data_IF_948754577940
#
_entry.id   IF_948754577940
#
_cell.length_a   1.000
_cell.length_b   1.000
_cell.length_c   1.000
_cell.angle_alpha   90.00
_cell.angle_beta   90.00
_cell.angle_gamma   90.00
#
_symmetry.space_group_name_H-M   'P 1'
#
loop_
_entity.id
_entity.type
_entity.pdbx_description
1 polymer ?
#
# COMPACT_ATOMS: atom_id res chain seq x y z
N UNK A 1 -34.93 -8.42 11.00
CA UNK A 1 -32.85 -8.09 10.03
C UNK A 1 -32.55 -7.02 9.83
N UNK A 2 -31.43 -5.65 10.51
CA UNK A 2 -31.62 -5.14 9.65
C UNK A 2 -31.65 -4.91 7.85
N UNK A 3 -32.68 -3.91 7.56
CA UNK A 3 -32.48 -3.52 6.01
C UNK A 3 -31.16 -2.60 5.52
N UNK A 4 -30.64 -2.55 5.13
CA UNK A 4 -29.44 -1.66 4.77
C UNK A 4 -30.17 -0.89 3.60
N UNK A 5 -31.07 -1.30 3.21
CA UNK A 5 -31.66 -0.39 1.71
C UNK A 5 -32.37 0.88 2.48
N UNK A 6 -32.76 0.56 3.61
CA UNK A 6 -33.55 1.83 4.21
C UNK A 6 -32.44 2.62 4.68
N UNK A 7 -31.52 2.98 4.70
CA UNK A 7 -30.43 3.79 5.02
C UNK A 7 -30.39 4.98 3.24
N UNK A 8 -30.07 5.80 3.63
CA UNK A 8 -29.96 6.87 2.58
C UNK A 8 -28.23 6.66 2.30
N UNK A 9 -27.90 6.47 0.95
CA UNK A 9 -26.94 6.12 0.83
C UNK A 9 -26.42 7.46 0.21
N UNK A 10 -24.94 7.91 1.24
CA UNK A 10 -24.36 9.36 0.21
C UNK A 10 -23.56 9.25 -1.13
N UNK A 11 -23.92 10.07 -1.63
CA UNK A 11 -23.19 9.81 -3.46
C UNK A 11 -21.84 11.03 -2.29
N UNK A 12 -20.46 10.30 -3.97
CA UNK A 12 -19.28 10.82 -3.54
C UNK A 12 -19.12 11.58 -4.76
N UNK A 13 -18.38 12.62 -4.77
CA UNK A 13 -18.21 13.41 -5.53
C UNK A 13 -16.95 14.28 -5.54
N UNK A 14 -16.24 14.70 -6.06
CA UNK A 14 -15.32 15.26 -6.06
C UNK A 14 -15.71 17.01 -6.30
N UNK A 15 -15.15 17.88 -5.36
CA UNK A 15 -15.08 19.52 -5.70
C UNK A 15 -14.17 19.29 -6.97
N UNK A 16 -15.16 20.33 -7.95
CA UNK A 16 -14.63 21.38 -8.76
C UNK A 16 -13.12 21.54 -9.31
N UNK A 17 -12.71 21.16 -10.13
CA UNK A 17 -11.25 21.03 -11.05
C UNK A 17 -10.50 22.58 -10.60
N UNK A 18 -11.11 23.52 -10.37
CA UNK A 18 -10.96 24.85 -10.11
C UNK A 18 -9.95 25.07 -9.15
N UNK A 19 -10.26 24.41 -7.41
CA UNK A 19 -9.64 24.44 -6.51
C UNK A 19 -8.54 22.81 -7.00
N UNK A 20 -8.82 21.88 -6.97
CA UNK A 20 -7.81 21.02 -7.62
C UNK A 20 -6.56 20.98 -7.80
N UNK A 21 -5.45 21.03 -7.01
CA UNK A 21 -4.00 21.17 -7.15
C UNK A 21 -3.59 19.90 -7.23
N UNK A 22 -2.57 19.30 -7.75
CA UNK A 22 -1.91 18.14 -7.47
C UNK A 22 -1.39 17.97 -5.97
N UNK A 23 -1.20 18.83 -5.39
CA UNK A 23 -1.10 18.61 -3.56
C UNK A 23 -2.24 18.77 -3.18
N UNK A 24 -3.20 19.20 -3.44
CA UNK A 24 -4.72 19.55 -2.56
C UNK A 24 -6.34 18.98 -3.38
N UNK A 25 -7.14 18.54 -2.55
CA UNK A 25 -7.99 17.83 -2.90
C UNK A 25 -9.05 18.03 -2.24
N UNK A 26 -9.97 18.52 -2.42
CA UNK A 26 -11.47 18.69 -1.99
C UNK A 26 -12.74 17.53 -2.29
N UNK A 27 -13.10 16.67 -1.45
CA UNK A 27 -13.99 15.55 -1.72
C UNK A 27 -15.27 16.11 -0.96
N UNK A 28 -16.62 15.96 -1.60
CA UNK A 28 -18.24 16.24 -1.00
C UNK A 28 -18.76 15.39 -0.83
N UNK A 29 -19.50 14.67 0.00
CA UNK A 29 -20.54 13.53 0.11
C UNK A 29 -21.46 13.82 0.98
N UNK A 30 -22.71 13.61 -0.01
CA UNK A 30 -24.20 13.68 0.63
C UNK A 30 -25.32 13.27 0.05
N UNK A 31 -25.98 13.13 0.75
CA UNK A 31 -27.06 12.87 2.11
C UNK A 31 -26.15 12.08 2.86
N UNK A 32 -26.09 12.72 4.12
CA UNK A 32 -25.62 11.65 4.81
C UNK A 32 -26.84 11.54 6.16
N UNK A 33 -27.03 10.58 6.79
CA UNK A 33 -28.27 10.92 7.61
C UNK A 33 -27.64 12.10 9.15
N UNK A 34 -28.17 11.88 10.09
CA UNK A 34 -27.36 12.63 11.39
C UNK A 34 -27.06 11.85 11.80
N UNK A 35 -25.94 12.61 12.02
CA UNK A 35 -24.37 11.70 12.83
C UNK A 35 -23.49 11.19 12.04
N UNK A 36 -23.83 10.57 11.00
CA UNK A 36 -22.71 9.56 10.11
C UNK A 36 -21.90 10.14 9.31
N UNK A 37 -22.01 11.98 8.90
CA UNK A 37 -20.65 12.67 8.39
C UNK A 37 -19.54 12.99 9.26
N UNK A 38 -20.06 13.08 10.36
CA UNK A 38 -18.89 12.91 11.60
C UNK A 38 -18.33 11.77 11.98
N UNK A 39 -18.81 10.64 11.97
CA UNK A 39 -18.32 9.43 11.99
C UNK A 39 -17.58 9.01 10.89
N UNK A 40 -18.00 9.28 9.82
CA UNK A 40 -16.53 9.03 8.47
C UNK A 40 -15.85 9.82 8.21
N UNK A 41 -16.21 11.34 8.52
CA UNK A 41 -15.21 12.24 8.27
C UNK A 41 -14.39 12.24 9.76
N UNK A 42 -14.30 12.20 10.77
CA UNK A 42 -13.31 11.69 11.61
C UNK A 42 -12.46 10.21 11.73
N UNK A 43 -13.15 9.19 10.68
CA UNK A 43 -12.30 7.85 10.46
C UNK A 43 -11.58 8.15 9.44
N UNK A 44 -12.13 8.64 8.71
CA UNK A 44 -11.28 9.41 7.23
C UNK A 44 -10.32 10.11 7.63
N UNK A 45 -10.08 10.90 8.41
CA UNK A 45 -9.16 11.77 9.22
C UNK A 45 -7.91 10.89 9.62
N UNK A 46 -8.30 10.34 10.59
CA UNK A 46 -7.68 9.55 11.70
C UNK A 46 -6.59 8.28 10.61
N UNK A 47 -7.33 7.70 9.11
CA UNK A 47 -6.66 6.64 8.28
C UNK A 47 -6.06 7.72 7.94
N UNK A 48 -6.03 8.42 7.15
CA UNK A 48 -5.16 9.35 6.14
C UNK A 48 -4.22 9.71 6.75
N UNK A 49 -4.32 10.48 8.37
CA UNK A 49 -2.93 10.37 8.79
C UNK A 49 -1.91 9.67 9.36
N UNK A 50 -2.58 8.76 9.37
CA UNK A 50 -1.77 7.69 10.32
C UNK A 50 -1.02 5.98 9.46
N UNK A 51 -1.67 5.98 8.30
CA UNK A 51 -1.87 4.83 7.65
C UNK A 51 -1.85 4.55 6.65
N UNK A 52 -1.63 5.89 5.72
CA UNK A 52 -1.64 5.90 3.83
C UNK A 52 0.34 5.55 4.30
N UNK A 53 0.27 4.90 2.91
CA UNK A 53 2.12 4.47 2.62
C UNK A 53 3.21 5.31 1.95
N UNK A 54 4.06 5.51 2.54
CA UNK A 54 5.30 6.68 1.40
C UNK A 54 6.20 6.25 1.96
N UNK A 55 6.96 6.81 1.30
CA UNK A 55 8.62 6.67 1.05
C UNK A 55 9.71 8.23 1.94
N UNK A 56 10.32 7.77 2.78
CA UNK A 56 11.01 8.64 3.32
C UNK A 56 12.62 8.42 3.91
N UNK A 57 13.28 8.94 3.97
CA UNK A 57 14.88 8.78 4.33
C UNK A 57 15.02 7.87 6.03
N UNK A 58 15.28 6.42 6.08
CA UNK A 58 15.64 5.78 7.11
C UNK A 58 16.96 5.91 7.60
N UNK A 59 18.41 6.06 6.76
CA UNK A 59 19.31 5.75 7.36
C UNK A 59 20.43 6.55 6.01
N UNK A 60 21.33 7.54 6.80
CA UNK A 60 22.23 8.14 5.89
C UNK A 60 23.90 8.21 6.39
N UNK A 61 24.69 7.90 5.63
CA UNK A 61 26.19 7.58 5.72
C UNK A 61 26.73 9.02 5.31
N UNK A 62 27.43 9.48 5.86
CA UNK A 62 28.24 11.27 5.45
C UNK A 62 29.90 10.79 5.88
N UNK A 63 30.51 10.80 4.77
CA UNK A 63 31.83 10.75 4.56
C UNK A 63 32.63 12.13 5.33
N UNK A 64 32.99 10.82 6.46
CA UNK A 64 33.87 12.08 7.77
C UNK A 64 33.07 12.56 8.94
N UNK A 65 32.05 11.88 8.76
CA UNK A 65 30.98 11.95 10.10
C UNK A 65 30.96 10.66 10.41
N UNK A 66 30.80 10.38 12.11
CA UNK A 66 30.34 9.21 13.18
C UNK A 66 29.26 9.42 14.01
N UNK A 67 28.87 10.10 13.93
CA UNK A 67 27.42 10.87 14.50
C UNK A 67 26.95 12.59 14.07
N UNK A 68 25.35 12.22 14.51
CA UNK A 68 25.14 13.12 14.26
C UNK A 68 25.44 14.63 15.04
N UNK A 69 25.99 14.34 16.16
CA UNK A 69 26.41 15.85 16.78
C UNK A 69 28.05 16.24 16.15
N UNK A 70 27.66 15.82 14.92
CA UNK A 70 29.77 16.39 14.54
C UNK A 70 29.04 17.90 13.44
N UNK A 71 30.53 18.30 13.57
CA UNK A 71 30.57 19.46 12.08
C UNK A 71 31.66 19.02 11.04
N UNK A 72 31.08 19.27 10.04
CA UNK A 72 31.98 19.36 9.00
C UNK A 72 32.70 20.25 8.46
N UNK A 73 34.02 20.09 7.86
CA UNK A 73 35.17 21.16 7.39
C UNK A 73 34.17 21.52 6.28
N UNK A 74 34.29 23.26 6.15
CA UNK A 74 33.50 23.73 4.74
C UNK A 74 32.27 23.35 4.61
N UNK A 75 31.38 22.61 5.78
CA UNK A 75 30.01 23.15 5.51
C UNK A 75 29.47 24.10 6.87
N UNK A 76 28.49 24.89 6.17
CA UNK A 76 27.94 25.62 7.36
C UNK A 76 26.68 25.34 8.51
N UNK A 77 26.65 24.30 7.92
CA UNK A 77 25.84 23.98 8.84
C UNK A 77 25.92 23.16 9.68
N UNK A 78 25.71 22.12 10.60
CA UNK A 78 26.02 21.27 12.12
C UNK A 78 25.33 19.93 10.84
N UNK A 79 25.63 18.82 11.54
CA UNK A 79 25.38 17.60 10.44
C UNK A 79 23.91 17.30 11.31
N UNK A 80 23.00 17.83 12.11
CA UNK A 80 21.69 17.83 12.67
C UNK A 80 20.94 18.39 11.82
N UNK A 81 21.48 19.75 11.17
CA UNK A 81 20.90 20.31 10.52
C UNK A 81 20.47 19.81 8.99
N UNK A 82 21.40 19.24 8.42
CA UNK A 82 21.13 18.75 7.38
C UNK A 82 20.80 17.61 7.35
N UNK A 83 20.67 16.55 8.45
CA UNK A 83 19.80 15.59 8.50
C UNK A 83 18.26 15.77 8.84
N UNK A 84 18.20 17.29 9.03
CA UNK A 84 16.63 17.42 9.27
C UNK A 84 16.08 18.22 7.81
N UNK A 85 17.12 18.85 7.43
CA UNK A 85 16.51 19.39 5.66
C UNK A 85 16.85 18.19 5.09
N UNK A 86 17.64 16.85 5.21
CA UNK A 86 17.12 15.71 4.42
C UNK A 86 15.73 14.68 4.60
N UNK A 87 14.96 15.44 6.01
CA UNK A 87 13.68 14.66 6.01
C UNK A 87 12.53 15.55 5.52
N UNK A 88 13.06 16.57 5.13
CA UNK A 88 11.93 17.44 4.42
C UNK A 88 11.55 17.13 2.57
N UNK A 89 12.39 16.41 2.57
CA UNK A 89 12.34 15.92 0.95
C UNK A 89 11.80 15.19 0.29
N UNK A 90 10.43 15.39 0.00
CA UNK A 90 9.49 14.39 -0.63
C UNK A 90 10.45 13.37 -1.69
N UNK A 91 10.37 12.07 -1.29
CA UNK A 91 10.93 11.38 -2.04
C UNK A 91 9.50 10.35 -2.68
N UNK A 92 9.81 9.90 -3.90
CA UNK A 92 8.76 8.67 -4.01
C UNK A 92 9.72 6.97 -4.57
N UNK A 93 9.36 6.11 -4.02
CA UNK A 93 9.92 4.81 -3.92
C UNK A 93 9.24 4.05 -4.39
N UNK A 94 9.43 3.61 -6.14
CA UNK A 94 8.75 2.21 -6.94
C UNK A 94 9.08 0.91 -6.37
N UNK A 95 9.72 1.16 -5.53
CA UNK A 95 10.64 -0.73 -4.73
C UNK A 95 10.05 -1.28 -3.61
N UNK A 96 9.56 -2.36 -3.72
CA UNK A 96 8.99 -2.77 -2.20
C UNK A 96 10.51 -3.03 -1.19
N UNK A 97 11.81 -2.86 -1.32
CA UNK A 97 12.72 -2.78 -0.75
C UNK A 97 13.49 -1.44 -0.48
N UNK A 98 14.21 -0.95 0.65
CA UNK A 98 14.98 -0.13 0.59
C UNK A 98 15.99 0.12 -0.29
N UNK A 99 15.88 1.61 -1.16
CA UNK A 99 17.19 1.82 -1.89
C UNK A 99 17.97 3.18 -1.36
N UNK A 100 19.45 2.70 -2.36
CA UNK A 100 20.39 4.15 -1.34
C UNK A 100 20.83 4.91 -2.81
N UNK A 101 20.38 6.09 -2.44
CA UNK A 101 20.69 7.12 -3.14
C UNK A 101 22.18 7.82 -2.78
N UNK A 102 22.77 8.87 -4.09
CA UNK A 102 24.11 9.16 -3.61
C UNK A 102 23.91 10.71 -3.95
N UNK A 103 24.56 11.78 -2.94
CA UNK A 103 25.16 12.99 -2.99
C UNK A 103 26.52 13.07 -3.14
N UNK A 104 26.52 13.88 -4.08
CA UNK A 104 28.68 14.57 -3.83
C UNK A 104 28.57 15.36 -4.41
N UNK A 105 28.79 16.70 -4.01
CA UNK A 105 29.06 17.74 -3.93
C UNK A 105 30.28 18.29 -3.51
N UNK A 106 31.18 19.08 -4.61
CA UNK A 106 32.32 19.99 -4.05
C UNK A 106 32.99 21.02 -4.45
N UNK A 107 32.70 22.15 -3.68
CA UNK A 107 33.41 23.49 -3.88
C UNK A 107 32.29 24.47 -3.16
N UNK A 108 32.29 25.76 -3.31
CA UNK A 108 31.05 26.49 -2.93
C UNK A 108 30.08 26.61 -3.57
N UNK A 109 29.16 26.56 -2.37
CA UNK A 109 27.67 26.84 -3.09
C UNK A 109 26.71 26.07 -2.48
N UNK A 110 25.09 26.46 -2.55
CA UNK A 110 24.28 25.70 -2.21
C UNK A 110 23.83 24.32 -2.12
N UNK A 111 23.79 23.67 -1.87
CA UNK A 111 23.52 21.60 -1.84
C UNK A 111 22.31 21.99 -1.88
N UNK A 112 21.36 21.44 -2.79
CA UNK A 112 20.00 20.77 -3.47
C UNK A 112 19.44 19.63 -3.23
N UNK A 113 18.26 19.23 -2.78
CA UNK A 113 17.70 17.85 -3.36
C UNK A 113 17.59 17.38 -4.77
N UNK A 114 17.55 18.16 -5.89
CA UNK A 114 17.84 18.15 -7.31
C UNK A 114 19.02 17.63 -7.72
N UNK A 115 20.37 17.77 -6.50
CA UNK A 115 21.67 16.76 -7.08
C UNK A 115 21.94 16.02 -6.37
N UNK A 116 20.90 15.27 -5.98
CA UNK A 116 20.81 14.04 -5.72
C UNK A 116 20.97 12.81 -6.71
N UNK A 117 21.65 11.70 -7.16
CA UNK A 117 21.91 10.67 -7.83
C UNK A 117 20.93 10.19 -7.65
N UNK A 118 19.66 9.58 -8.07
CA UNK A 118 18.65 8.55 -7.93
C UNK A 118 18.92 7.56 -9.12
N UNK A 119 18.57 6.77 -8.59
CA UNK A 119 18.15 5.19 -9.48
C UNK A 119 16.66 5.78 -10.14
N UNK A 120 16.16 4.27 -10.47
CA UNK A 120 15.21 4.35 -11.65
C UNK A 120 14.31 3.59 -10.82
N UNK A 121 14.43 3.11 -9.46
CA UNK A 121 13.37 3.22 -8.21
C UNK A 121 13.14 4.56 -6.91
N UNK A 122 13.73 5.47 -7.50
CA UNK A 122 13.57 6.58 -6.50
C UNK A 122 13.30 7.94 -7.47
N UNK A 123 12.38 8.77 -6.83
CA UNK A 123 12.63 9.85 -7.84
C UNK A 123 12.37 11.29 -6.40
N UNK A 124 13.13 12.44 -6.74
CA UNK A 124 13.25 13.23 -6.11
C UNK A 124 11.86 14.26 -6.61
N UNK A 125 11.33 14.78 -5.87
CA UNK A 125 9.55 15.39 -6.45
C UNK A 125 10.03 16.94 -6.53
N UNK A 126 10.88 17.23 -5.42
CA UNK A 126 11.18 18.72 -5.39
C UNK A 126 12.68 18.73 -4.67
N UNK A 127 13.44 19.47 -6.16
CA UNK A 127 14.97 19.47 -6.32
C UNK A 127 15.42 21.15 -5.73
N UNK A 128 14.18 21.80 -5.60
CA UNK A 128 14.98 22.98 -4.56
C UNK A 128 14.74 22.58 -3.17
N UNK A 129 14.82 21.79 -2.21
CA UNK A 129 14.63 21.63 -1.03
C UNK A 129 16.31 21.78 -0.84
N UNK A 130 16.23 22.36 0.52
CA UNK A 130 17.83 23.23 0.80
C UNK A 130 18.50 21.79 0.97
N UNK A 131 19.41 21.63 1.48
CA UNK A 131 20.21 20.82 2.16
C UNK A 131 21.49 21.13 3.31
N UNK A 132 22.72 21.74 2.36
CA UNK A 132 23.64 22.61 3.00
C UNK A 132 23.96 23.35 2.09
N UNK A 133 24.64 24.24 2.89
CA UNK A 133 25.78 25.23 2.28
C UNK A 133 27.29 24.72 2.33
N UNK A 134 28.00 24.83 1.27
CA UNK A 134 29.16 24.88 1.09
C UNK A 134 30.33 25.93 0.90
N UNK A 135 31.19 26.32 1.90
CA UNK A 135 32.52 26.99 1.26
C UNK A 135 33.11 27.01 0.50
N UNK A 136 34.15 27.57 -0.03
CA UNK A 136 35.29 27.30 -1.05
C UNK A 136 35.59 25.89 -1.01
N UNK A 137 36.31 25.54 0.04
CA UNK A 137 37.05 24.56 -0.03
C UNK A 137 35.99 23.09 0.42
N UNK A 138 34.80 23.25 0.51
CA UNK A 138 33.76 22.36 1.23
C UNK A 138 33.39 21.06 0.67
N UNK A 139 33.63 19.96 0.85
CA UNK A 139 33.22 18.48 -0.09
C UNK A 139 32.18 17.95 0.71
N UNK A 140 30.97 17.74 0.87
CA UNK A 140 29.92 16.92 0.92
C UNK A 140 29.36 15.62 0.21
N UNK A 141 30.10 14.72 0.77
CA UNK A 141 29.38 13.01 -0.15
C UNK A 141 28.42 12.53 1.17
N UNK A 142 27.83 11.72 0.21
CA UNK A 142 26.60 10.87 1.52
C UNK A 142 25.85 9.93 0.51
N UNK A 143 25.54 9.28 1.11
CA UNK A 143 24.36 7.88 0.84
C UNK A 143 23.38 8.09 2.10
N UNK A 144 22.26 8.34 1.20
CA UNK A 144 20.48 8.51 1.60
C UNK A 144 20.00 6.91 1.60
N UNK A 145 19.81 6.30 2.51
CA UNK A 145 19.03 5.31 2.56
C UNK A 145 17.61 5.88 2.16
N UNK A 146 16.87 5.20 1.08
CA UNK A 146 15.36 5.87 1.50
C UNK A 146 14.44 4.65 1.43
N UNK A 147 13.42 4.77 2.45
CA UNK A 147 12.56 3.35 2.86
C UNK A 147 11.24 3.53 2.56
N UNK A 148 10.40 2.39 1.96
CA UNK A 148 8.59 2.38 2.48
C UNK A 148 8.16 2.42 3.82
N UNK A 149 7.26 3.34 4.33
CA UNK A 149 6.48 2.53 5.48
C UNK A 149 5.53 3.44 5.39
N UNK A 150 5.21 3.52 6.85
CA UNK A 150 3.63 4.09 7.20
C UNK A 150 3.73 4.63 8.71
N UNK A 151 3.20 6.05 8.62
CA UNK A 151 3.54 6.98 9.60
C UNK A 151 4.68 7.12 10.20
N UNK A 152 5.08 7.38 11.25
CA UNK A 152 6.29 7.97 11.84
C UNK A 152 7.25 6.28 12.65
N UNK A 153 8.31 6.57 12.15
CA UNK A 153 9.26 5.35 12.12
C UNK A 153 10.42 5.91 13.44
N UNK A 154 10.68 5.52 14.46
CA UNK A 154 11.75 5.94 15.58
C UNK A 154 13.29 5.60 14.65
N UNK A 155 14.16 6.18 15.07
CA UNK A 155 15.55 5.72 14.69
C UNK A 155 15.54 3.92 14.89
N UNK A 156 15.43 3.98 16.46
CA UNK A 156 16.17 2.78 16.97
C UNK A 156 15.34 1.65 15.87
N UNK A 157 14.17 1.55 15.01
CA UNK A 157 13.25 0.44 14.50
C UNK A 157 14.18 1.13 13.20
N UNK A 158 14.57 2.00 12.46
CA UNK A 158 15.39 2.19 11.32
C UNK A 158 16.65 1.36 11.31
N UNK A 159 17.15 1.23 12.61
CA UNK A 159 18.41 0.47 12.89
C UNK A 159 18.83 -0.88 11.93
N UNK A 160 19.55 -0.93 10.52
CA UNK A 160 19.67 -2.18 10.56
C UNK A 160 20.91 -2.44 10.15
N UNK A 161 21.30 -3.50 10.88
CA UNK A 161 22.64 -4.04 11.34
C UNK A 161 23.80 -4.59 9.96
N UNK A 162 22.85 -4.97 9.06
CA UNK A 162 23.42 -4.91 7.41
C UNK A 162 24.04 -3.84 7.06
N UNK A 163 23.49 -2.65 7.16
CA UNK A 163 24.69 -1.56 6.89
C UNK A 163 25.74 -1.53 6.69
N UNK A 164 26.23 -1.97 8.02
CA UNK A 164 27.28 -1.58 8.60
C UNK A 164 28.00 -0.55 9.48
N UNK A 165 29.20 -0.30 9.67
CA UNK A 165 29.50 0.68 10.34
C UNK A 165 29.22 2.19 9.79
N UNK A 166 28.83 3.40 10.31
CA UNK A 166 29.10 4.29 9.96
C UNK A 166 27.74 5.05 9.13
N UNK A 167 26.67 4.16 9.37
CA UNK A 167 25.45 4.70 9.06
C UNK A 167 24.69 5.26 10.22
N UNK A 168 23.95 6.14 10.11
CA UNK A 168 23.50 7.39 11.35
C UNK A 168 22.16 7.48 10.57
N UNK A 169 20.79 6.00 11.58
CA UNK A 169 19.58 5.98 11.70
C UNK A 169 18.63 7.13 12.03
N UNK A 170 17.31 7.56 11.43
CA UNK A 170 16.82 8.74 11.43
C UNK A 170 15.56 8.08 12.20
N UNK A 171 14.82 9.01 12.66
CA UNK A 171 13.40 9.13 12.78
C UNK A 171 13.23 9.64 11.22
N UNK A 172 12.11 8.69 10.86
CA UNK A 172 11.27 8.67 9.43
C UNK A 172 10.11 8.98 9.48
N UNK A 173 9.37 10.19 9.03
CA UNK A 173 7.77 10.43 8.33
C UNK A 173 7.83 10.28 7.34
N UNK A 174 7.40 8.74 7.22
CA UNK A 174 6.46 7.82 5.87
C UNK A 174 5.78 8.67 5.31
N UNK A 175 4.61 9.08 6.52
CA UNK A 175 3.20 9.99 6.09
C UNK A 175 3.00 10.76 4.81
N UNK A 176 2.69 10.64 3.55
CA UNK A 176 2.14 11.92 2.56
C UNK A 176 1.51 12.65 2.63
N UNK A 177 0.49 12.55 3.51
CA UNK A 177 -0.61 13.53 3.87
C UNK A 177 0.22 14.21 5.12
N UNK A 178 0.22 15.85 4.71
CA UNK A 178 0.24 16.96 5.13
C UNK A 178 -1.01 17.65 6.23
N UNK A 179 -1.61 17.34 5.79
CA UNK A 179 -3.30 18.11 6.62
C UNK A 179 -4.36 17.31 6.05
N UNK A 180 -5.16 17.23 7.03
CA UNK A 180 -6.61 16.53 6.68
C UNK A 180 -7.41 17.84 7.46
N UNK A 181 -8.43 18.05 6.94
CA UNK A 181 -9.78 18.87 7.54
C UNK A 181 -10.82 18.43 6.81
N UNK A 182 -12.00 18.71 7.89
CA UNK A 182 -13.59 18.03 7.42
C UNK A 182 -14.33 18.95 8.28
N UNK A 183 -15.46 19.44 7.50
CA UNK A 183 -16.50 19.94 7.47
C UNK A 183 -17.61 19.19 7.47
N UNK A 184 -18.85 19.09 8.69
CA UNK A 184 -19.87 19.00 8.15
C UNK A 184 -21.15 20.24 8.44
N UNK A 185 -21.66 19.91 7.29
CA UNK A 185 -23.50 21.04 7.31
C UNK A 185 -23.90 20.49 7.23
N UNK A 186 -25.47 21.23 7.45
CA UNK A 186 -26.96 20.70 6.83
C UNK A 186 -26.77 20.60 5.81
N UNK A 187 -27.88 19.66 5.69
CA UNK A 187 -28.00 18.91 4.04
C UNK A 187 -29.27 18.98 3.63
N UNK A 188 -30.08 19.71 3.09
CA UNK A 188 -31.64 19.13 2.26
C UNK A 188 -31.80 18.14 1.52
N UNK A 189 -32.80 17.52 1.46
CA UNK A 189 -33.14 16.69 0.52
C UNK A 189 -34.56 16.59 0.35
N UNK A 190 -34.99 17.27 -0.65
CA UNK A 190 -36.59 17.39 -0.57
C UNK A 190 -37.05 18.22 0.46
N UNK A 191 -38.04 17.65 0.83
CA UNK A 191 -38.61 18.66 2.11
C UNK A 191 -38.27 18.13 3.34
N UNK A 192 -36.80 17.19 3.71
CA UNK A 192 -36.59 17.06 4.61
C UNK A 192 -34.59 17.71 4.94
N UNK A 193 -34.88 18.21 6.46
CA UNK A 193 -33.43 19.12 6.53
C UNK A 193 -32.60 18.16 7.34
N UNK A 194 -33.01 16.98 7.75
CA UNK A 194 -32.22 16.01 8.88
C UNK A 194 -31.15 15.17 7.82
N UNK A 195 -30.77 15.99 6.68
CA UNK A 195 -29.51 15.17 6.51
C UNK A 195 -28.03 16.07 6.72
N UNK A 196 -26.78 15.23 6.68
CA UNK A 196 -25.64 16.36 6.36
C UNK A 196 -24.85 15.93 5.54
N UNK A 197 -24.14 16.76 4.46
CA UNK A 197 -22.92 16.79 4.01
C UNK A 197 -22.09 17.17 4.85
N UNK A 198 -20.97 16.12 4.02
CA UNK A 198 -19.33 15.77 4.88
C UNK A 198 -18.21 16.37 3.66
N UNK A 199 -17.68 17.26 3.96
CA UNK A 199 -16.59 18.11 2.83
C UNK A 199 -15.38 17.87 3.56
N UNK A 200 -14.81 16.34 3.02
CA UNK A 200 -12.81 16.46 3.21
C UNK A 200 -11.80 17.26 2.63
N UNK A 201 -11.07 17.36 3.06
CA UNK A 201 -9.93 18.36 2.28
C UNK A 201 -8.74 17.46 2.96
N UNK A 202 -8.17 17.52 1.90
CA UNK A 202 -7.10 16.61 2.07
C UNK A 202 -5.96 17.20 1.91
N UNK A 203 -4.54 17.40 2.03
CA UNK A 203 -3.05 18.36 1.53
C UNK A 203 -2.07 16.93 1.68
N UNK A 204 -1.48 17.05 0.51
CA UNK A 204 -0.43 15.75 0.10
C UNK A 204 0.80 16.23 -0.09
N UNK A 205 2.07 16.00 0.05
CA UNK A 205 3.35 16.30 -0.20
C UNK A 205 4.04 15.79 -1.57
N UNK A 206 2.75 15.76 -2.44
CA UNK A 206 2.78 15.12 -3.82
C UNK A 206 3.05 13.95 -4.16
N UNK A 207 3.72 13.20 -3.40
CA UNK A 207 4.17 11.78 -3.83
C UNK A 207 2.94 11.10 -4.08
N UNK A 208 1.25 11.02 -3.46
CA UNK A 208 0.21 10.36 -3.96
C UNK A 208 -0.79 11.66 -3.90
N UNK A 209 -1.74 10.91 -4.83
CA UNK A 209 -3.16 12.19 -5.53
C UNK A 209 -4.01 12.00 -4.24
N UNK A 210 -4.23 12.96 -3.83
CA UNK A 210 -5.11 13.25 -3.15
C UNK A 210 -6.12 12.13 -3.54
N UNK A 211 -6.79 12.06 -4.33
CA UNK A 211 -8.16 11.22 -4.73
C UNK A 211 -7.73 9.56 -4.39
N UNK A 212 -6.60 9.38 -4.36
CA UNK A 212 -5.89 7.91 -4.59
C UNK A 212 -5.93 7.62 -3.25
N UNK A 213 -5.11 8.45 -2.25
CA UNK A 213 -5.37 8.70 -0.40
C UNK A 213 -6.76 8.41 0.21
N UNK A 214 -7.32 8.97 -0.40
CA UNK A 214 -8.83 8.99 -0.09
C UNK A 214 -9.21 7.90 -0.46
N UNK A 215 -9.12 6.96 -1.23
CA UNK A 215 -9.48 5.94 -1.94
C UNK A 215 -8.82 4.70 -1.19
N UNK A 216 -7.10 4.69 -1.07
CA UNK A 216 -6.81 3.88 0.30
C UNK A 216 -7.78 3.48 1.52
N UNK A 217 -7.75 5.49 2.12
CA UNK A 217 -7.96 5.24 3.13
C UNK A 217 -9.70 4.34 3.94
N UNK A 218 -10.05 4.83 2.79
CA UNK A 218 -11.95 4.12 2.52
C UNK A 218 -11.40 2.36 2.27
N UNK A 219 -10.75 2.20 1.59
CA UNK A 219 -10.26 0.54 1.34
C UNK A 219 -9.71 0.12 2.62
N UNK A 220 -9.03 0.79 3.80
CA UNK A 220 -8.66 0.39 4.81
C UNK A 220 -9.35 0.05 6.06
N UNK A 221 -10.45 0.77 6.16
CA UNK A 221 -11.55 1.21 6.54
C UNK A 221 -12.58 -0.16 6.70
N UNK A 222 -12.93 -0.05 5.17
CA UNK A 222 -13.62 -1.07 5.06
C UNK A 222 -13.07 -2.49 5.02
N UNK A 223 -11.87 -2.62 4.74
CA UNK A 223 -11.49 -4.18 5.60
C UNK A 223 -11.29 -4.33 7.13
N UNK A 224 -11.39 -3.59 7.89
CA UNK A 224 -11.41 -3.48 9.05
C UNK A 224 -12.67 -3.66 9.75
N UNK A 225 -13.79 -2.73 8.73
CA UNK A 225 -15.08 -3.05 9.29
C UNK A 225 -15.89 -4.16 9.19
N UNK A 226 -15.08 -4.92 8.05
CA UNK A 226 -15.58 -6.17 7.74
C UNK A 226 -15.79 -7.20 8.85
N UNK A 227 -14.64 -7.29 9.52
CA UNK A 227 -14.84 -8.33 10.99
C UNK A 227 -15.62 -8.21 11.75
N UNK A 228 -16.78 -6.91 11.90
CA UNK A 228 -17.72 -6.63 12.62
C UNK A 228 -18.97 -7.03 11.34
N UNK A 229 -18.50 -7.25 10.69
CA UNK A 229 -20.24 -7.84 9.72
C UNK A 229 -20.21 -9.08 10.03
N UNK A 230 -21.84 -9.30 10.00
CA UNK A 230 -21.95 -10.76 10.72
C UNK A 230 -22.03 -11.57 9.27
N UNK A 231 -21.06 -12.78 9.85
CA UNK A 231 -20.58 -13.72 8.75
C UNK A 231 -22.12 -14.76 8.94
N UNK A 232 -22.77 -14.51 7.40
CA UNK A 232 -23.79 -15.59 8.13
C UNK A 232 -22.59 -16.87 7.34
N UNK A 233 -23.22 -17.72 7.68
CA UNK A 233 -21.98 -19.22 7.25
C UNK A 233 -22.41 -19.79 5.68
N UNK A 234 -22.81 -18.99 5.19
CA UNK A 234 -23.50 -19.55 3.53
C UNK A 234 -22.88 -18.28 2.23
N UNK A 235 -22.41 -17.47 3.09
CA UNK A 235 -21.60 -16.64 2.57
C UNK A 235 -20.28 -15.80 2.88
N UNK A 236 -19.45 -16.73 2.89
CA UNK A 236 -18.17 -16.41 3.08
C UNK A 236 -17.78 -17.26 1.46
N UNK A 237 -18.12 -16.62 0.35
CA UNK A 237 -16.79 -16.55 -0.71
C UNK A 237 -16.46 -15.23 -0.07
N UNK A 238 -15.46 -15.52 1.08
CA UNK A 238 -14.13 -15.21 1.20
C UNK A 238 -13.61 -14.83 -0.63
N UNK A 239 -14.05 -13.72 -0.89
CA UNK A 239 -12.60 -13.05 -2.14
C UNK A 239 -11.50 -13.01 -1.41
N UNK A 240 -11.17 -14.42 -1.54
CA UNK A 240 -9.63 -13.98 -1.00
C UNK A 240 -8.82 -13.96 -1.86
N UNK A 241 -7.83 -12.56 -1.31
CA UNK A 241 -6.99 -11.43 -1.18
C UNK A 241 -6.60 -12.26 -2.91
N UNK A 242 -7.03 -12.73 -3.69
CA UNK A 242 -6.14 -12.81 -5.47
C UNK A 242 -4.78 -12.26 -5.01
N UNK A 243 -4.08 -12.89 -4.42
CA UNK A 243 -2.47 -13.00 -4.90
C UNK A 243 -2.69 -13.44 -6.13
N UNK A 244 -2.45 -11.91 -7.15
CA UNK A 244 -2.21 -11.92 -8.84
C UNK A 244 -0.71 -12.94 -8.50
N UNK A 245 -1.35 -14.02 -8.51
CA UNK A 245 0.31 -15.28 -9.41
C UNK A 245 -0.02 -14.64 -10.57
N UNK A 246 1.13 -14.59 -11.05
CA UNK A 246 1.83 -13.76 -12.49
C UNK A 246 1.27 -14.66 -13.28
N UNK A 247 0.81 -14.90 -14.57
CA UNK A 247 -0.04 -15.79 -15.09
C UNK A 247 1.34 -16.78 -15.10
N UNK A 248 2.40 -16.70 -15.29
CA UNK A 248 3.70 -17.50 -15.33
C UNK A 248 3.61 -18.66 -14.17
N UNK A 249 3.11 -18.58 -12.99
CA UNK A 249 2.97 -19.16 -12.24
C UNK A 249 2.00 -19.62 -12.39
N UNK A 250 0.84 -19.81 -12.64
CA UNK A 250 -0.48 -20.24 -12.54
C UNK A 250 -0.20 -21.16 -14.09
N UNK A 251 0.79 -20.82 -15.02
CA UNK A 251 0.71 -21.37 -16.12
C UNK A 251 1.36 -23.09 -15.69
N UNK A 252 2.86 -22.51 -14.79
CA UNK A 252 3.86 -23.64 -14.51
C UNK A 252 2.76 -24.57 -13.59
N UNK A 253 1.64 -24.19 -12.54
CA UNK A 253 1.07 -25.24 -11.74
C UNK A 253 0.12 -26.29 -12.91
N UNK A 254 -0.23 -25.34 -13.86
CA UNK A 254 -1.64 -26.45 -14.29
C UNK A 254 -0.79 -27.28 -15.48
N UNK A 255 0.45 -27.14 -15.56
CA UNK A 255 1.37 -28.00 -16.35
C UNK A 255 1.94 -29.44 -15.50
N UNK A 256 1.81 -29.13 -14.47
CA UNK A 256 2.16 -30.10 -13.27
C UNK A 256 1.17 -31.36 -13.20
N UNK A 257 1.94 -32.44 -13.09
CA UNK A 257 1.05 -33.93 -12.46
C UNK A 257 0.10 -33.64 -11.21
N UNK A 258 -0.95 -33.96 -10.81
CA UNK A 258 -2.21 -34.12 -9.96
C UNK A 258 -1.45 -34.73 -8.85
N UNK A 259 -0.69 -35.55 -9.05
CA UNK A 259 0.68 -36.51 -8.33
C UNK A 259 1.65 -36.02 -7.21
N UNK A 260 1.58 -34.46 -7.61
CA UNK A 260 2.49 -33.32 -6.81
C UNK A 260 1.61 -32.71 -5.82
N UNK A 261 0.66 -32.60 -5.64
CA UNK A 261 -0.64 -32.74 -4.93
C UNK A 261 -0.64 -33.43 -3.92
N UNK A 262 -0.27 -32.81 -2.53
CA UNK A 262 -0.42 -33.75 -1.00
C UNK A 262 -1.58 -34.34 -0.82
N UNK A 263 -2.28 -35.31 -1.37
CA UNK A 263 -3.88 -35.85 -1.76
C UNK A 263 -3.37 -37.18 -1.34
N UNK A 264 -4.66 -37.73 -0.15
CA UNK A 264 -4.79 -39.16 0.43
C UNK A 264 -4.63 -40.09 -0.97
N UNK A 265 -4.09 -41.47 -0.77
CA UNK A 265 -4.35 -42.31 -1.69
C UNK A 265 -5.53 -42.47 -2.47
N UNK A 266 -6.29 -42.61 -1.67
CA UNK A 266 -7.77 -42.56 -1.58
C UNK A 266 -8.41 -41.99 -2.79
N UNK A 267 -8.04 -40.28 -2.48
CA UNK A 267 -8.21 -38.81 -3.75
C UNK A 267 -7.62 -39.39 -5.13
N UNK A 268 -6.20 -39.49 -4.87
CA UNK A 268 -5.43 -40.02 -5.86
C UNK A 268 -5.60 -41.16 -7.24
N UNK A 269 -5.95 -42.12 -6.11
CA UNK A 269 -6.73 -43.26 -7.02
C UNK A 269 -8.51 -42.74 -7.81
N UNK A 270 -8.90 -41.92 -7.11
CA UNK A 270 -10.46 -41.45 -7.72
C UNK A 270 -9.95 -40.52 -9.00
N UNK A 271 -9.10 -39.52 -8.71
CA UNK A 271 -8.63 -39.05 -10.04
C UNK A 271 -8.20 -39.71 -11.16
N UNK A 272 -7.61 -41.04 -10.51
CA UNK A 272 -6.78 -41.70 -11.64
C UNK A 272 -7.82 -42.35 -12.48
N UNK A 273 -8.31 -42.63 -11.86
CA UNK A 273 -10.38 -44.24 -12.22
C UNK A 273 -11.16 -42.94 -13.17
N UNK A 274 -11.13 -41.62 -12.90
CA UNK A 274 -11.42 -40.29 -13.77
C UNK A 274 -10.24 -39.67 -14.72
N UNK A 275 -9.44 -40.20 -15.01
CA UNK A 275 -8.84 -40.13 -16.15
C UNK A 275 -8.08 -38.88 -16.18
N UNK A 276 -7.96 -38.42 -14.74
CA UNK A 276 -7.39 -36.92 -14.52
C UNK A 276 -6.01 -36.96 -14.18
N UNK A 277 -4.98 -36.70 -15.00
CA UNK A 277 -4.23 -36.65 -14.83
C UNK A 277 -2.99 -35.27 -14.54
N UNK A 278 -3.12 -34.17 -14.94
CA UNK A 278 -2.77 -33.01 -14.72
C UNK A 278 -3.97 -32.17 -13.76
N UNK A 279 -3.15 -31.19 -13.39
CA UNK A 279 -4.06 -30.11 -12.33
C UNK A 279 -4.51 -28.71 -13.41
N UNK A 280 -4.00 -28.82 -14.82
CA UNK A 280 -5.18 -28.27 -15.40
C UNK A 280 -6.33 -29.07 -16.13
N UNK A 281 -6.45 -30.45 -16.03
CA UNK A 281 -7.67 -31.11 -16.06
C UNK A 281 -8.60 -31.19 -15.00
N UNK A 282 -7.83 -30.82 -13.82
CA UNK A 282 -8.72 -31.22 -12.40
C UNK A 282 -9.44 -29.65 -12.48
N UNK A 283 -8.87 -28.46 -12.53
CA UNK A 283 -9.20 -27.16 -12.82
C UNK A 283 -10.26 -27.09 -13.46
N UNK A 284 -10.54 -27.40 -14.65
CA UNK A 284 -11.82 -27.28 -15.45
C UNK A 284 -12.97 -28.22 -15.22
N UNK A 285 -12.63 -29.26 -14.42
CA UNK A 285 -13.76 -29.94 -13.99
C UNK A 285 -14.57 -29.21 -12.91
N UNK A 286 -16.06 -29.26 -13.13
CA UNK A 286 -17.15 -29.03 -11.91
C UNK A 286 -17.06 -29.74 -11.09
N UNK A 287 -17.11 -29.17 -9.93
CA UNK A 287 -17.75 -30.23 -8.46
C UNK A 287 -18.50 -31.58 -9.02
N UNK A 288 -20.53 -31.07 -9.71
CA UNK A 288 -21.18 -31.89 -10.18
C UNK A 288 -20.41 -33.06 -10.93
N UNK A 289 -19.30 -32.58 -11.64
CA UNK A 289 -18.78 -33.45 -12.66
C UNK A 289 -17.95 -34.50 -12.40
N UNK A 290 -16.92 -34.17 -11.19
CA UNK A 290 -16.22 -35.47 -9.98
C UNK A 290 -17.25 -36.28 -9.26
N UNK A 291 -18.43 -35.13 -8.80
CA UNK A 291 -19.46 -36.56 -8.10
C UNK A 291 -19.92 -37.04 -8.59
N UNK A 292 -20.16 -37.12 -9.80
CA UNK A 292 -20.72 -38.27 -10.86
C UNK A 292 -19.80 -39.58 -11.15
N UNK A 293 -18.28 -39.36 -10.71
CA UNK A 293 -17.14 -40.84 -10.85
C UNK A 293 -17.40 -41.50 -9.77
N UNK A 294 -17.54 -42.56 -10.11
CA UNK A 294 -17.60 -43.85 -9.25
C UNK A 294 -16.72 -44.07 -8.38
N UNK A 295 -17.12 -44.07 -7.12
CA UNK A 295 -16.37 -43.85 -5.84
C UNK A 295 -15.77 -42.18 -5.28
N UNK A 296 -16.12 -41.04 -5.85
CA UNK A 296 -16.06 -40.28 -5.31
C UNK A 296 -16.88 -39.80 -4.36
N UNK A 297 -16.09 -39.45 -2.96
CA UNK A 297 -16.76 -38.86 -1.80
C UNK A 297 -16.42 -37.34 -1.56
N UNK A 298 -17.42 -37.07 -0.66
CA UNK A 298 -17.69 -35.78 -0.50
C UNK A 298 -16.10 -35.32 0.51
N UNK A 299 -15.68 -36.04 1.46
CA UNK A 299 -14.39 -36.06 2.29
C UNK A 299 -13.24 -36.00 0.91
N UNK A 300 -13.02 -36.41 -0.22
CA UNK A 300 -12.33 -36.84 -1.26
C UNK A 300 -12.11 -35.25 -2.11
N UNK A 301 -13.78 -34.94 -2.32
CA UNK A 301 -13.90 -33.57 -2.76
C UNK A 301 -12.78 -32.22 -1.85
N UNK A 302 -13.52 -32.12 -0.57
CA UNK A 302 -13.35 -31.39 0.56
C UNK A 302 -11.43 -31.43 0.18
N UNK A 303 -10.59 -32.37 0.54
CA UNK A 303 -9.51 -32.76 0.27
C UNK A 303 -8.90 -31.62 -1.09
N UNK A 304 -9.38 -32.18 -2.03
CA UNK A 304 -9.06 -31.45 -3.56
C UNK A 304 -9.24 -30.09 -3.17
N UNK A 305 -10.49 -29.77 -2.88
CA UNK A 305 -10.75 -28.04 -2.89
C UNK A 305 -9.56 -27.34 -1.80
N UNK A 306 -9.61 -28.05 -0.68
CA UNK A 306 -8.50 -27.44 0.01
C UNK A 306 -6.77 -27.25 -0.49
N UNK A 307 -6.35 -28.44 -1.28
CA UNK A 307 -5.33 -28.22 -1.70
C UNK A 307 -5.07 -27.41 -3.29
N UNK A 308 -6.19 -27.24 -3.47
CA UNK A 308 -6.72 -26.35 -5.10
C UNK A 308 -6.26 -24.99 -4.48
N UNK A 309 -7.06 -24.81 -3.38
CA UNK A 309 -7.08 -23.22 -2.75
C UNK A 309 -5.56 -22.99 -1.97
N UNK A 310 -4.65 -23.75 -1.52
CA UNK A 310 -3.38 -23.92 -1.12
C UNK A 310 -2.37 -23.09 -2.30
N UNK A 311 -2.93 -23.47 -2.89
CA UNK A 311 -1.84 -23.78 -4.50
C UNK A 311 -2.98 -22.47 -5.46
N UNK A 312 -3.77 -21.58 -4.59
CA UNK A 312 -4.32 -20.24 -5.60
C UNK A 312 -5.51 -20.56 -6.71
N UNK A 313 -5.67 -22.15 -6.65
CA UNK A 313 -6.91 -22.61 -7.62
C UNK A 313 -7.85 -22.84 -7.18
N UNK A 314 -9.04 -23.37 -8.31
CA UNK A 314 -10.35 -23.47 -7.79
C UNK A 314 -11.02 -24.77 -8.79
N UNK A 315 -11.96 -25.08 -8.28
CA UNK A 315 -12.26 -26.15 -9.48
C UNK A 315 -13.69 -25.49 -10.70
N UNK A 316 -13.66 -25.38 -11.80
CA UNK A 316 -14.36 -24.82 -12.49
C UNK A 316 -13.88 -23.57 -13.14
N UNK A 317 -12.35 -23.39 -13.07
CA UNK A 317 -11.90 -22.51 -13.87
C UNK A 317 -12.11 -22.37 -15.36
N UNK A 318 -12.05 -21.60 -16.11
CA UNK A 318 -12.32 -21.35 -17.27
C UNK A 318 -10.47 -20.72 -17.99
N UNK A 319 -9.80 -21.89 -18.38
CA UNK A 319 -8.53 -21.62 -18.68
C UNK A 319 -8.63 -21.09 -20.49
N UNK A 320 -8.44 -20.05 -20.51
CA UNK A 320 -8.51 -19.37 -22.14
C UNK A 320 -7.19 -20.17 -22.54
N UNK A 321 -6.84 -20.88 -23.45
CA UNK A 321 -5.61 -20.75 -24.20
C UNK A 321 -5.39 -20.29 -25.23
N UNK A 322 -4.51 -19.41 -25.11
CA UNK A 322 -4.18 -18.48 -26.25
C UNK A 322 -3.16 -19.52 -27.10
N UNK A 323 -3.87 -19.58 -28.64
CA UNK A 323 -3.40 -20.49 -29.35
C UNK A 323 -2.59 -19.62 -30.10
#
# INVERSE_FOLDING_TARGET
MLNISDFQRPRFAELSSATKTERYGEFVAYPFERGFATTCGHAMRRVLLSSIQGAAVTNVRIKGVQHEFTTLPGVWEDITHVLLNLKEIPFQLHADTPQIVTLRHKGEGEVTSGMIQCNQNVEVLDPNVHIATLGEEGELEMEIQVGGGRGFVTADRNLDEKLGLGWIPLDSNHSPILRVNYLVEAARVGHSTDYEKLTLQVWTNGTVDPKDAVSDAALILREHFLIFARQDEDTVEVEATTQVLSAETVNSWLAKSVEELELSVRANNCLRNANITTIGELVQKTEAELMKTKNFGKKSLQEIKDELARIGLSLGMRIEQEV
#
